data_IF_118792767434
#
_entry.id   IF_118792767434
#
_cell.length_a   1.000
_cell.length_b   1.000
_cell.length_c   1.000
_cell.angle_alpha   90.00
_cell.angle_beta   90.00
_cell.angle_gamma   90.00
#
_symmetry.space_group_name_H-M   'P 1'
#
loop_
_entity.id
_entity.type
_entity.pdbx_description
1 polymer ?
#
# COMPACT_ATOMS: atom_id res chain seq x y z
N UNK A 1 23.14 31.88 2.21
CA UNK A 1 21.56 31.61 2.19
C UNK A 1 21.06 30.58 1.23
N UNK A 2 21.55 29.43 0.87
CA UNK A 2 20.90 28.30 0.49
C UNK A 2 19.07 28.53 0.25
N UNK A 3 18.31 28.26 -1.35
CA UNK A 3 16.81 28.37 -0.88
C UNK A 3 16.91 26.78 -1.73
N UNK A 4 15.63 25.76 -1.33
CA UNK A 4 15.96 24.48 -1.17
C UNK A 4 15.35 24.84 -2.76
N UNK A 5 15.23 24.28 -3.85
CA UNK A 5 14.64 24.17 -4.85
C UNK A 5 14.08 23.18 -4.89
N UNK A 6 12.80 22.71 -4.38
CA UNK A 6 12.05 21.74 -4.71
C UNK A 6 11.96 20.85 -6.05
N UNK A 7 11.99 19.88 -6.32
CA UNK A 7 12.04 19.13 -7.76
C UNK A 7 10.44 19.18 -8.01
N UNK A 8 10.64 20.22 -9.47
CA UNK A 8 9.03 20.49 -10.16
C UNK A 8 8.07 19.26 -10.49
N UNK A 9 9.00 18.17 -10.42
CA UNK A 9 8.02 16.71 -10.52
C UNK A 9 7.15 16.75 -8.88
N UNK A 10 7.84 16.93 -7.95
CA UNK A 10 7.43 16.95 -6.56
C UNK A 10 6.45 17.40 -6.68
N UNK A 11 6.20 19.12 -7.04
CA UNK A 11 5.40 19.54 -6.92
C UNK A 11 3.92 19.70 -7.89
N UNK A 12 4.21 18.76 -8.79
CA UNK A 12 3.30 18.22 -9.94
C UNK A 12 2.69 17.11 -9.34
N UNK A 13 3.33 16.83 -8.67
CA UNK A 13 2.76 15.53 -7.67
C UNK A 13 1.60 16.28 -6.71
N UNK A 14 2.19 16.79 -5.85
CA UNK A 14 1.31 17.55 -4.84
C UNK A 14 0.35 18.36 -5.42
N UNK A 15 0.18 19.42 -6.17
CA UNK A 15 -1.14 19.59 -7.15
C UNK A 15 -1.84 19.24 -7.65
N UNK A 16 -1.46 17.61 -8.27
CA UNK A 16 -2.07 16.62 -8.86
C UNK A 16 -3.20 16.23 -7.26
N UNK A 17 -2.47 15.69 -6.42
CA UNK A 17 -3.74 15.25 -5.30
C UNK A 17 -4.51 16.35 -4.68
N UNK A 18 -3.81 18.05 -4.88
CA UNK A 18 -5.04 18.53 -4.04
C UNK A 18 -6.07 19.00 -5.12
N UNK A 19 -5.72 18.92 -6.30
CA UNK A 19 -6.85 18.59 -7.71
C UNK A 19 -7.69 18.23 -7.13
N UNK A 20 -7.39 16.75 -7.00
CA UNK A 20 -8.67 15.65 -6.24
C UNK A 20 -9.21 15.82 -5.74
N UNK A 21 -8.87 17.04 -3.99
CA UNK A 21 -9.60 17.62 -3.13
C UNK A 21 -10.69 18.51 -3.47
N UNK A 22 -10.45 19.72 -4.96
CA UNK A 22 -11.40 20.34 -4.71
C UNK A 22 -12.51 20.35 -5.81
N UNK A 23 -12.53 19.07 -6.06
CA UNK A 23 -14.14 19.10 -7.06
C UNK A 23 -14.70 17.02 -6.04
N UNK A 24 -15.32 17.25 -5.03
CA UNK A 24 -15.43 16.00 -4.41
C UNK A 24 -16.60 16.84 -3.41
N UNK A 25 -17.73 17.34 -3.44
CA UNK A 25 -18.65 17.45 -2.64
C UNK A 25 -19.23 16.43 -2.33
N UNK A 26 -18.85 16.07 -1.03
CA UNK A 26 -19.75 15.10 -0.08
C UNK A 26 -19.58 13.86 -0.45
N UNK A 27 -18.83 12.72 0.44
CA UNK A 27 -19.27 11.82 1.21
C UNK A 27 -17.98 11.01 1.56
N UNK A 28 -18.48 11.27 3.16
CA UNK A 28 -17.82 10.52 4.06
C UNK A 28 -15.72 10.57 4.05
N UNK A 29 -15.63 11.21 4.85
CA UNK A 29 -13.79 10.98 5.76
C UNK A 29 -13.60 10.34 5.98
N UNK A 30 -13.29 9.14 4.99
CA UNK A 30 -12.27 7.86 5.03
C UNK A 30 -10.94 8.33 6.09
N UNK A 31 -10.83 7.91 7.34
CA UNK A 31 -9.75 8.13 8.22
C UNK A 31 -8.67 7.95 7.42
N UNK A 32 -7.78 8.88 6.54
CA UNK A 32 -6.54 8.55 6.53
C UNK A 32 -5.80 8.52 7.54
N UNK A 33 -4.80 7.51 7.76
CA UNK A 33 -3.83 7.62 9.03
C UNK A 33 -3.23 8.62 8.59
N UNK A 34 -2.38 9.58 9.83
CA UNK A 34 -1.27 10.49 9.18
C UNK A 34 -0.37 9.73 9.19
N UNK A 35 0.70 10.11 7.95
CA UNK A 35 1.82 9.65 7.54
C UNK A 35 2.33 9.18 8.88
N UNK A 36 2.38 9.64 9.91
CA UNK A 36 3.54 9.20 11.09
C UNK A 36 2.98 8.03 11.51
N UNK A 37 2.00 8.21 11.24
CA UNK A 37 1.49 6.86 12.14
C UNK A 37 1.24 5.58 11.28
N UNK A 38 1.79 5.53 9.98
CA UNK A 38 2.01 4.92 8.98
C UNK A 38 3.43 4.72 9.29
N UNK A 39 4.52 5.55 9.71
CA UNK A 39 5.87 5.07 10.18
C UNK A 39 5.97 4.33 10.96
N UNK A 40 5.30 4.45 11.93
CA UNK A 40 5.08 3.75 13.17
C UNK A 40 5.17 2.26 13.14
N UNK A 41 4.40 1.59 12.16
CA UNK A 41 4.13 0.14 11.84
C UNK A 41 5.28 -0.56 10.52
N UNK A 42 5.65 0.60 9.83
CA UNK A 42 6.89 -0.22 8.71
C UNK A 42 8.04 -0.72 9.37
N UNK A 43 8.67 -1.39 8.99
CA UNK A 43 10.17 -1.83 9.65
C UNK A 43 10.74 -0.93 8.96
N UNK A 44 11.83 -0.08 9.58
CA UNK A 44 13.14 0.65 8.73
C UNK A 44 13.88 -0.38 7.78
N UNK A 45 13.93 -1.50 8.08
CA UNK A 45 14.58 -2.68 7.52
C UNK A 45 14.02 -4.15 7.04
N UNK A 46 13.42 -4.37 6.01
CA UNK A 46 13.23 -5.39 5.69
C UNK A 46 13.95 -6.58 5.12
N UNK A 47 14.02 -7.87 5.67
CA UNK A 47 14.86 -8.90 5.30
C UNK A 47 14.69 -9.27 3.53
N UNK A 48 15.73 -9.46 3.06
CA UNK A 48 15.66 -9.48 1.68
C UNK A 48 15.01 -11.31 1.79
N UNK A 49 15.17 -11.99 2.05
CA UNK A 49 14.55 -13.37 1.92
C UNK A 49 12.52 -13.21 2.30
N UNK A 50 12.38 -12.26 3.44
CA UNK A 50 11.04 -12.05 3.09
C UNK A 50 10.36 -11.95 1.97
N UNK A 51 10.73 -10.53 1.09
CA UNK A 51 10.25 -10.20 -0.39
C UNK A 51 10.77 -11.04 -1.27
N UNK A 52 11.75 -11.93 -1.17
CA UNK A 52 12.27 -13.54 -1.79
C UNK A 52 11.03 -14.41 -1.94
N UNK A 53 10.78 -14.44 -0.81
CA UNK A 53 9.60 -15.36 -0.69
C UNK A 53 8.18 -15.67 -0.58
N UNK A 54 7.86 -14.19 -0.97
CA UNK A 54 6.48 -13.31 -1.21
C UNK A 54 6.78 -12.97 -2.99
N UNK A 55 7.59 -12.92 -3.66
CA UNK A 55 8.14 -12.71 -5.05
C UNK A 55 7.85 -14.41 -5.58
N UNK A 56 8.65 -15.33 -5.10
CA UNK A 56 7.99 -16.50 -5.22
C UNK A 56 6.63 -17.08 -5.62
N UNK A 57 6.13 -16.88 -4.05
CA UNK A 57 4.44 -17.11 -3.91
C UNK A 57 4.04 -16.19 -5.24
N UNK A 58 4.05 -15.54 -5.54
CA UNK A 58 3.10 -14.41 -6.73
C UNK A 58 3.56 -14.79 -8.14
N UNK A 59 4.30 -16.48 -8.34
CA UNK A 59 4.87 -16.59 -9.56
C UNK A 59 6.39 -15.62 -10.19
N UNK A 60 7.01 -15.12 -9.79
CA UNK A 60 8.02 -14.65 -10.32
C UNK A 60 9.29 -15.62 -9.90
N UNK A 61 9.93 -15.68 -11.27
CA UNK A 61 11.16 -16.42 -11.59
C UNK A 61 12.40 -15.42 -11.24
N UNK A 62 13.20 -16.43 -10.30
CA UNK A 62 14.89 -15.82 -9.99
C UNK A 62 16.15 -15.70 -10.92
N UNK A 63 16.28 -14.89 -11.30
CA UNK A 63 17.36 -14.99 -12.38
C UNK A 63 18.84 -13.82 -11.75
N UNK A 64 19.77 -14.89 -11.11
CA UNK A 64 21.34 -14.17 -10.80
C UNK A 64 21.50 -13.53 -11.85
N UNK A 65 21.86 -12.05 -11.72
CA UNK A 65 22.67 -11.06 -12.78
C UNK A 65 23.87 -10.73 -12.25
N UNK A 66 25.21 -10.94 -13.47
CA UNK A 66 25.97 -10.32 -12.56
C UNK A 66 26.24 -9.30 -11.99
N UNK A 67 27.31 -8.69 -11.24
CA UNK A 67 27.47 -7.86 -10.54
C UNK A 67 26.67 -7.44 -9.20
N UNK A 68 26.36 -8.77 -8.43
CA UNK A 68 25.54 -9.18 -6.97
C UNK A 68 23.84 -8.33 -7.02
N UNK A 69 23.18 -8.34 -7.85
CA UNK A 69 22.04 -8.07 -8.20
C UNK A 69 21.45 -9.57 -8.93
N UNK A 70 19.53 -9.84 -7.91
CA UNK A 70 19.06 -10.64 -8.58
C UNK A 70 18.09 -10.05 -8.90
N UNK A 71 17.59 -10.33 -10.25
CA UNK A 71 16.16 -9.83 -11.18
C UNK A 71 15.28 -11.04 -10.59
N UNK A 72 14.01 -10.34 -10.22
CA UNK A 72 12.97 -11.73 -10.70
C UNK A 72 11.99 -11.08 -11.66
N UNK A 73 11.61 -12.28 -12.37
CA UNK A 73 10.73 -11.83 -13.76
C UNK A 73 9.44 -12.77 -13.41
N UNK A 74 8.37 -11.60 -13.46
CA UNK A 74 7.14 -12.57 -13.37
C UNK A 74 6.25 -12.86 -15.33
N UNK A 75 6.70 -14.52 -15.68
CA UNK A 75 6.07 -14.09 -17.02
C UNK A 75 4.80 -14.06 -17.36
N UNK A 76 3.63 -14.17 -16.72
CA UNK A 76 2.63 -13.75 -16.77
C UNK A 76 2.08 -12.33 -16.77
N UNK A 77 2.65 -12.05 -16.13
CA UNK A 77 2.68 -10.25 -15.84
C UNK A 77 3.35 -9.54 -16.66
N UNK A 78 4.46 -9.58 -17.44
CA UNK A 78 5.38 -8.57 -17.76
C UNK A 78 5.71 -7.55 -16.61
N UNK A 79 6.13 -8.34 -15.77
CA UNK A 79 6.56 -7.82 -14.13
C UNK A 79 8.08 -8.11 -14.15
N UNK A 80 8.80 -6.87 -14.18
CA UNK A 80 10.26 -7.10 -13.74
C UNK A 80 10.82 -6.32 -12.68
N UNK A 81 11.45 -7.13 -11.65
CA UNK A 81 11.76 -6.41 -10.09
C UNK A 81 13.50 -6.63 -10.05
N UNK A 82 14.79 -5.71 -9.95
CA UNK A 82 15.57 -5.82 -9.97
C UNK A 82 16.26 -5.76 -8.33
N UNK A 83 16.55 -6.01 -7.54
CA UNK A 83 17.26 -6.43 -6.31
C UNK A 83 18.33 -6.39 -5.70
N UNK A 84 19.35 -5.37 -5.13
CA UNK A 84 20.32 -6.05 -5.03
C UNK A 84 20.33 -7.54 -3.93
N UNK A 85 21.92 -8.45 -3.56
CA UNK A 85 21.82 -9.36 -3.02
C UNK A 85 22.18 -9.13 -1.94
N UNK A 86 21.79 -7.79 -1.40
CA UNK A 86 22.23 -7.17 0.19
C UNK A 86 21.04 -7.63 0.80
N UNK A 87 21.52 -8.39 2.07
CA UNK A 87 20.89 -9.08 3.51
C UNK A 87 19.42 -7.90 4.03
N UNK A 88 19.56 -6.77 3.33
CA UNK A 88 18.27 -5.49 4.10
C UNK A 88 17.85 -5.03 3.04
N UNK A 89 16.82 -5.04 2.81
CA UNK A 89 16.08 -4.12 1.80
C UNK A 89 15.50 -2.55 2.11
N UNK A 90 16.03 -1.69 1.47
CA UNK A 90 15.52 -0.29 2.50
C UNK A 90 13.74 -0.10 2.12
N UNK A 91 13.54 0.80 3.09
CA UNK A 91 11.82 1.51 3.13
C UNK A 91 11.59 1.91 1.36
N UNK A 92 12.60 2.48 0.66
CA UNK A 92 11.96 3.00 -0.68
C UNK A 92 12.08 1.72 -1.77
N UNK A 93 13.49 0.80 -1.56
CA UNK A 93 12.59 -0.31 -2.49
C UNK A 93 11.73 -1.22 -2.20
N UNK A 94 11.14 -0.82 -1.02
CA UNK A 94 9.80 -1.82 -0.35
C UNK A 94 9.15 -1.10 -1.20
N UNK A 95 8.84 -0.06 -1.09
CA UNK A 95 7.53 0.96 -1.62
C UNK A 95 7.58 0.59 -3.10
N UNK A 96 8.86 0.64 -3.62
CA UNK A 96 9.01 0.34 -5.34
C UNK A 96 8.39 -1.22 -5.45
N UNK A 97 8.93 -2.31 -5.00
CA UNK A 97 8.07 -3.21 -5.23
C UNK A 97 6.68 -3.09 -5.18
N UNK A 98 6.06 -2.47 -4.15
CA UNK A 98 4.45 -2.96 -4.12
C UNK A 98 4.51 -2.05 -5.42
N UNK A 99 4.33 -0.79 -5.63
CA UNK A 99 4.16 0.23 -7.06
C UNK A 99 4.02 -0.84 -7.93
N UNK A 100 5.37 -1.77 -8.13
CA UNK A 100 5.64 -2.02 -9.56
C UNK A 100 4.28 -3.64 -9.40
N UNK A 101 4.31 -3.89 -8.77
CA UNK A 101 3.12 -5.00 -8.22
C UNK A 101 1.33 -4.56 -8.63
N UNK A 102 1.41 -3.37 -7.83
CA UNK A 102 0.02 -2.78 -8.02
C UNK A 102 -0.20 -2.03 -9.58
N UNK A 103 1.13 -1.49 -10.06
CA UNK A 103 0.60 -0.87 -11.47
C UNK A 103 0.86 -1.98 -12.78
N UNK A 104 0.74 -3.62 -12.31
CA UNK A 104 1.07 -4.65 -12.99
C UNK A 104 -0.20 -5.42 -12.47
N UNK A 105 -1.34 -5.12 -12.32
CA UNK A 105 -1.94 -5.56 -11.59
C UNK A 105 -2.37 -6.68 -10.90
N UNK A 106 -0.82 -7.37 -10.44
CA UNK A 106 -0.59 -8.32 -9.79
C UNK A 106 -1.37 -9.06 -8.23
N UNK A 107 -1.30 -7.23 -7.58
CA UNK A 107 -1.64 -7.79 -6.24
C UNK A 107 -1.81 -6.11 -5.80
N UNK A 108 -2.89 -6.01 -4.95
CA UNK A 108 -2.85 -4.83 -4.27
C UNK A 108 -2.19 -4.27 -3.43
N UNK A 109 -1.94 -3.04 -3.16
CA UNK A 109 -0.89 -1.99 -2.07
C UNK A 109 -1.63 -3.01 -0.47
N UNK A 110 -2.78 -2.83 -0.49
CA UNK A 110 -3.57 -3.39 0.83
C UNK A 110 -3.06 -5.25 1.30
N UNK A 111 -3.47 -5.51 -0.42
CA UNK A 111 -3.07 -7.22 -0.03
C UNK A 111 -1.58 -7.49 0.32
N UNK A 112 -0.55 -6.63 -0.63
CA UNK A 112 0.90 -7.38 -0.76
C UNK A 112 1.26 -6.52 1.14
N UNK A 113 0.77 -5.37 1.95
CA UNK A 113 1.16 -5.05 2.80
C UNK A 113 0.70 -6.08 3.91
N UNK A 114 -0.81 -6.88 4.20
CA UNK A 114 -0.95 -8.07 4.84
C UNK A 114 -0.44 -9.36 4.58
N UNK A 115 -0.12 -9.68 3.30
CA UNK A 115 0.66 -11.20 3.22
C UNK A 115 2.34 -10.56 3.75
N UNK A 116 2.52 -9.87 3.89
CA UNK A 116 3.87 -9.23 4.39
C UNK A 116 4.18 -9.40 6.30
N UNK A 117 3.21 -8.59 6.07
CA UNK A 117 2.68 -8.49 7.82
C UNK A 117 2.36 -9.87 8.60
N UNK A 118 1.73 -10.84 7.77
CA UNK A 118 1.48 -12.07 8.00
C UNK A 118 2.68 -12.82 8.05
N UNK A 119 3.53 -12.89 7.39
CA UNK A 119 4.66 -13.53 7.56
C UNK A 119 5.63 -13.38 8.10
N UNK A 120 6.14 -11.93 8.54
CA UNK A 120 6.75 -11.04 9.47
C UNK A 120 6.61 -11.97 10.91
N UNK A 121 4.77 -11.99 10.82
CA UNK A 121 4.72 -11.71 12.59
C UNK A 121 4.59 -14.07 12.80
N UNK A 122 4.92 -14.24 12.01
CA UNK A 122 5.64 -15.66 12.02
C UNK A 122 6.72 -15.88 13.23
N UNK A 123 7.32 -15.44 13.03
CA UNK A 123 8.72 -14.79 13.96
C UNK A 123 8.47 -14.22 15.57
N UNK A 124 7.52 -13.02 15.36
CA UNK A 124 7.15 -12.19 16.28
C UNK A 124 5.79 -12.90 17.01
N UNK A 125 6.02 -14.05 17.96
CA UNK A 125 5.32 -14.26 18.83
C UNK A 125 4.39 -12.78 20.02
N UNK A 126 4.58 -11.59 19.46
CA UNK A 126 4.21 -10.25 19.80
C UNK A 126 2.24 -10.64 19.54
N UNK A 127 1.86 -10.58 20.68
CA UNK A 127 0.18 -10.20 20.49
C UNK A 127 0.20 -8.86 19.61
N UNK A 128 -0.05 -9.10 18.30
CA UNK A 128 -0.36 -8.26 17.67
C UNK A 128 -2.41 -8.06 17.74
N UNK A 129 -2.78 -7.05 18.56
CA UNK A 129 -4.13 -7.26 18.93
C UNK A 129 -4.84 -7.44 18.06
N UNK A 130 -6.11 -8.06 17.52
CA UNK A 130 -7.05 -8.29 16.38
C UNK A 130 -7.37 -6.95 16.00
N UNK A 131 -7.00 -7.11 14.88
CA UNK A 131 -7.11 -5.45 13.34
C UNK A 131 -8.90 -6.25 13.65
N UNK A 132 -9.43 -5.29 14.81
CA UNK A 132 -11.03 -4.88 14.92
C UNK A 132 -10.67 -4.43 13.45
N UNK A 133 -12.59 -5.51 12.22
CA UNK A 133 -12.95 -5.10 11.61
C UNK A 133 -14.48 -4.62 12.42
N UNK A 134 -14.07 -2.91 12.54
CA UNK A 134 -14.80 -1.99 12.50
C UNK A 134 -15.61 -1.88 11.51
N UNK A 135 -16.67 -2.63 10.99
CA UNK A 135 -17.81 -2.23 9.94
C UNK A 135 -18.45 -3.37 9.55
N UNK A 136 -19.38 -3.76 10.93
CA UNK A 136 -20.21 -4.37 10.62
C UNK A 136 -21.12 -4.29 11.65
N UNK A 137 -22.77 -4.27 12.46
CA UNK A 137 -23.95 -4.13 10.92
C UNK A 137 -24.06 -2.97 12.61
N UNK A 138 -25.53 -2.60 11.91
CA UNK A 138 -26.52 -1.82 11.59
C UNK A 138 -27.37 -0.75 11.74
N UNK A 139 -28.48 -0.44 11.04
CA UNK A 139 -29.36 0.74 11.22
C UNK A 139 -29.26 1.85 10.41
N UNK A 140 -29.63 1.51 8.91
CA UNK A 140 -30.48 2.21 7.58
C UNK A 140 -31.64 1.55 7.77
N UNK A 141 -33.30 1.63 8.89
CA UNK A 141 -33.84 1.93 7.97
C UNK A 141 -34.62 2.97 7.28
N UNK A 142 -35.20 2.63 6.25
CA UNK A 142 -35.99 3.68 5.89
C UNK A 142 -37.34 3.46 5.29
N UNK A 143 -37.64 3.78 6.27
CA UNK A 143 -39.41 4.02 6.11
C UNK A 143 -39.42 5.81 6.78
N UNK A 144 -39.66 6.31 5.91
CA UNK A 144 -40.64 7.92 6.28
C UNK A 144 -40.42 8.29 4.84
N UNK A 145 -40.88 7.56 4.15
CA UNK A 145 -41.71 8.06 2.67
C UNK A 145 -43.35 9.08 3.14
N UNK A 146 -44.17 9.96 2.89
CA UNK A 146 -45.43 10.18 2.61
C UNK A 146 -46.12 10.20 4.20
N UNK A 147 -46.27 11.72 4.21
CA UNK A 147 -48.05 11.88 4.32
C UNK A 147 -48.23 13.26 4.12
N UNK A 148 -48.87 13.39 2.37
CA UNK A 148 -49.49 14.44 2.08
C UNK A 148 -50.22 15.08 2.76
N UNK A 149 -50.96 16.55 2.84
CA UNK A 149 -51.60 18.03 3.31
C UNK A 149 -52.75 17.54 3.40
N UNK A 150 -54.09 17.73 3.67
CA UNK A 150 -54.93 17.62 3.89
C UNK A 150 -55.57 19.39 4.23
N UNK A 151 -56.54 19.68 3.81
CA UNK A 151 -56.73 20.91 3.45
C UNK A 151 -58.01 21.10 4.09
N UNK A 152 -58.76 22.16 4.87
CA UNK A 152 -60.02 22.57 5.03
C UNK A 152 -59.90 23.73 5.35
#
# INVERSE_FOLDING_TARGET
>A
MGRNILPSVLMKMILSMLRLFANGKNTKTEYFPNWKDISVMMPEHVKFGEIRDILYQLGFEEKHVEGSHIRFRNPYADAVIVLSDRKIITFHHFRMIEKVLEEKGIISREEFERIFFNNTRKDLKIKCLPYVEANREDRFSPESFRKSPTAT
#
